data_IF_235132903489
#
_entry.id   IF_235132903489
#
_cell.length_a   1.000
_cell.length_b   1.000
_cell.length_c   1.000
_cell.angle_alpha   90.00
_cell.angle_beta   90.00
_cell.angle_gamma   90.00
#
_symmetry.space_group_name_H-M   'P 1'
#
loop_
_entity.id
_entity.type
_entity.pdbx_description
1 polymer ?
#
# COMPACT_ATOMS: atom_id res chain seq x y z
N UNK A 1 -9.45 1.35 -24.86
CA UNK A 1 -10.31 1.48 -23.97
C UNK A 1 -9.50 1.76 -22.72
N UNK A 2 -10.08 3.25 -22.44
CA UNK A 2 -9.42 4.34 -21.12
C UNK A 2 -9.30 2.93 -20.23
N UNK A 3 -9.94 2.50 -19.60
CA UNK A 3 -10.27 1.90 -18.50
C UNK A 3 -9.10 0.55 -18.79
N UNK A 4 -8.45 -0.29 -19.62
CA UNK A 4 -8.31 -1.18 -19.91
C UNK A 4 -6.52 -0.40 -19.94
N UNK A 5 -6.24 0.34 -20.91
CA UNK A 5 -4.83 1.22 -20.36
C UNK A 5 -4.48 1.75 -19.15
N UNK A 6 -5.68 2.42 -18.60
CA UNK A 6 -5.33 2.46 -17.07
C UNK A 6 -5.11 1.47 -15.74
N UNK A 7 -5.70 0.16 -16.00
CA UNK A 7 -5.48 -1.53 -15.39
C UNK A 7 -4.18 -1.98 -15.86
N UNK A 8 -3.49 -1.41 -16.80
CA UNK A 8 -2.07 -1.72 -17.04
C UNK A 8 -1.05 -0.75 -16.58
N UNK A 9 -1.15 0.29 -17.26
CA UNK A 9 -0.47 1.36 -16.08
C UNK A 9 -0.06 0.92 -14.58
N UNK A 10 -1.27 0.93 -14.11
CA UNK A 10 -1.63 0.21 -12.81
C UNK A 10 -1.00 -1.00 -12.24
N UNK A 11 -1.02 -1.27 -12.95
CA UNK A 11 -0.11 -2.56 -12.98
C UNK A 11 0.99 -2.93 -12.91
N UNK A 12 1.43 -2.22 -14.02
CA UNK A 12 3.10 -1.78 -14.02
C UNK A 12 3.82 -0.86 -13.08
N UNK A 13 3.20 0.37 -12.46
CA UNK A 13 3.65 1.12 -11.28
C UNK A 13 3.46 0.34 -9.98
N UNK A 14 2.45 -0.68 -9.78
CA UNK A 14 2.52 -1.60 -8.72
C UNK A 14 4.03 -2.15 -8.82
N UNK A 15 4.20 -2.89 -10.31
CA UNK A 15 5.65 -3.46 -9.94
C UNK A 15 7.16 -2.84 -9.98
N UNK A 16 6.77 -1.82 -10.31
CA UNK A 16 7.55 -0.84 -10.56
C UNK A 16 7.98 -0.19 -8.87
N UNK A 17 6.85 0.16 -8.32
CA UNK A 17 6.70 0.24 -6.69
C UNK A 17 6.94 -0.91 -5.54
N UNK A 18 6.63 -2.13 -5.91
CA UNK A 18 7.07 -3.23 -5.21
C UNK A 18 8.72 -3.06 -5.18
N UNK A 19 9.60 -2.99 -6.04
CA UNK A 19 11.11 -3.20 -6.02
C UNK A 19 11.70 -1.60 -6.16
N UNK A 20 11.10 -0.88 -5.89
CA UNK A 20 11.55 0.37 -5.11
C UNK A 20 11.23 0.75 -3.49
N UNK A 21 10.41 -0.47 -3.37
CA UNK A 21 10.12 -0.24 -1.83
C UNK A 21 11.06 -1.51 -1.14
N UNK A 22 11.64 -2.26 -1.67
CA UNK A 22 12.76 -3.01 -1.68
C UNK A 22 14.00 -2.23 -1.45
N UNK A 23 13.82 -1.27 -2.07
CA UNK A 23 15.19 -0.78 -2.22
C UNK A 23 15.48 0.73 -1.45
N UNK A 24 14.54 0.74 -0.56
CA UNK A 24 14.56 1.74 0.35
C UNK A 24 15.55 1.49 1.77
N UNK A 25 16.73 2.05 1.83
CA UNK A 25 16.90 1.67 3.15
C UNK A 25 17.23 2.30 4.48
N UNK A 26 15.76 2.72 4.57
CA UNK A 26 15.07 3.41 5.83
C UNK A 26 15.40 2.06 7.43
N UNK A 27 15.63 2.34 8.18
CA UNK A 27 15.18 1.36 9.20
C UNK A 27 13.39 1.15 9.93
N UNK A 28 12.93 2.45 9.50
CA UNK A 28 11.75 2.56 9.94
C UNK A 28 10.91 2.06 8.85
N UNK A 29 11.05 2.03 7.70
CA UNK A 29 10.06 1.04 6.26
C UNK A 29 10.48 -0.32 6.44
N UNK A 30 9.78 -1.35 6.34
CA UNK A 30 9.72 -2.73 6.75
C UNK A 30 10.43 -2.88 5.32
N UNK A 31 11.53 -4.28 5.21
CA UNK A 31 11.90 -4.92 3.97
C UNK A 31 10.68 -5.95 3.43
N UNK A 32 10.03 -5.91 4.32
CA UNK A 32 9.04 -7.31 3.68
C UNK A 32 7.53 -6.21 3.79
N UNK A 33 7.52 -4.88 3.35
CA UNK A 33 6.39 -4.49 2.71
C UNK A 33 5.39 -4.49 2.00
N UNK A 34 4.38 -5.07 1.33
CA UNK A 34 3.79 -5.44 -0.09
C UNK A 34 2.60 -4.30 -0.20
N UNK A 35 2.37 -4.42 -1.20
CA UNK A 35 1.43 -3.65 -1.56
C UNK A 35 0.45 -4.31 -1.72
N UNK A 36 -0.80 -4.28 -1.15
CA UNK A 36 -1.99 -4.79 -1.00
C UNK A 36 -2.73 -4.01 -2.08
N UNK A 37 -3.05 -2.97 -2.35
CA UNK A 37 -4.27 -2.09 -3.34
C UNK A 37 -3.39 -0.75 -4.12
N UNK A 38 -3.35 -0.76 -4.87
CA UNK A 38 -3.40 0.58 -5.73
C UNK A 38 -4.66 0.95 -6.25
N UNK A 39 -4.40 1.92 -6.29
CA UNK A 39 -5.52 3.02 -6.88
C UNK A 39 -4.82 4.21 -7.36
N UNK A 40 -4.84 4.39 -8.78
CA UNK A 40 -4.74 5.30 -9.48
C UNK A 40 -5.93 6.56 -9.78
N UNK A 41 -5.75 7.76 -10.01
CA UNK A 41 -6.67 8.61 -10.32
C UNK A 41 -7.03 8.47 -11.88
N UNK A 42 -8.08 8.51 -12.82
CA UNK A 42 -7.80 8.50 -13.48
C UNK A 42 -6.89 9.70 -14.97
N UNK A 43 -6.85 10.88 -13.98
CA UNK A 43 -5.94 11.40 -14.76
C UNK A 43 -4.70 11.28 -14.57
N UNK A 44 -4.06 10.21 -13.63
CA UNK A 44 -3.00 10.11 -13.54
C UNK A 44 -2.28 11.23 -12.46
N UNK A 45 -3.18 12.40 -11.52
CA UNK A 45 -2.89 12.83 -10.81
C UNK A 45 -1.99 12.03 -9.59
N UNK A 46 -3.39 11.68 -9.19
CA UNK A 46 -3.10 10.49 -7.63
C UNK A 46 -2.63 9.24 -7.50
N UNK A 47 -1.86 8.85 -6.61
CA UNK A 47 -2.19 7.16 -6.63
C UNK A 47 -1.94 6.94 -5.41
N UNK A 48 -2.54 6.28 -4.59
CA UNK A 48 -2.86 5.86 -3.70
C UNK A 48 -2.67 4.37 -3.03
N UNK A 49 -1.44 4.33 -2.43
CA UNK A 49 -0.82 2.67 -2.42
C UNK A 49 -1.25 2.31 -0.98
N UNK A 50 -1.54 1.20 -0.84
CA UNK A 50 -2.35 0.74 0.19
C UNK A 50 -0.87 -0.78 0.48
N UNK A 51 -0.31 -0.27 1.82
CA UNK A 51 0.61 -1.00 2.09
C UNK A 51 0.20 -1.75 3.71
N UNK A 52 1.05 -3.39 3.51
CA UNK A 52 1.32 -4.14 5.24
C UNK A 52 2.38 -4.31 4.87
N UNK A 53 2.98 -4.27 6.11
CA UNK A 53 4.11 -5.01 6.71
C UNK A 53 3.91 -6.37 7.26
N UNK A 54 4.76 -7.25 6.84
CA UNK A 54 4.69 -8.55 7.46
C UNK A 54 4.87 -9.35 9.35
N UNK A 55 5.42 -7.72 9.70
CA UNK A 55 5.76 -7.13 11.30
C UNK A 55 4.36 -7.07 12.01
N UNK A 56 3.43 -6.72 11.22
CA UNK A 56 2.46 -6.24 12.09
C UNK A 56 1.70 -4.83 11.83
N UNK A 57 0.55 -4.40 12.03
CA UNK A 57 0.09 -2.47 11.33
C UNK A 57 1.01 -1.67 11.99
N UNK A 58 1.27 -1.70 13.25
CA UNK A 58 2.61 -0.70 14.23
C UNK A 58 4.06 -0.57 13.25
N UNK A 59 4.29 -1.93 12.47
CA UNK A 59 5.47 -1.75 11.91
C UNK A 59 5.11 -1.39 10.48
N UNK A 60 3.51 -1.25 9.73
CA UNK A 60 3.14 -0.64 8.52
C UNK A 60 2.64 0.30 8.48
N UNK A 61 1.90 0.65 10.21
CA UNK A 61 2.12 2.14 10.30
C UNK A 61 3.20 3.25 10.27
N UNK A 62 4.30 2.89 10.59
CA UNK A 62 5.95 3.25 11.35
C UNK A 62 6.34 3.46 9.49
N UNK A 63 6.23 2.00 8.40
CA UNK A 63 6.93 2.90 7.22
C UNK A 63 6.26 3.54 6.68
N UNK A 64 4.72 3.28 6.53
CA UNK A 64 3.99 4.53 5.94
C UNK A 64 4.23 6.01 6.41
N UNK A 65 4.37 6.38 7.62
CA UNK A 65 5.11 7.37 8.22
C UNK A 65 6.01 7.75 7.29
N UNK A 66 7.22 7.18 7.53
CA UNK A 66 8.56 6.87 6.57
C UNK A 66 8.57 7.49 5.49
N UNK A 67 7.65 6.91 4.70
CA UNK A 67 7.83 6.75 2.84
C UNK A 67 7.12 8.50 3.25
N UNK A 68 6.10 8.31 3.30
CA UNK A 68 5.34 9.99 2.81
C UNK A 68 6.04 11.08 3.37
N UNK A 69 6.75 10.96 4.88
CA UNK A 69 7.79 12.20 4.69
C UNK A 69 8.88 12.15 4.19
N UNK A 70 9.44 11.32 4.00
CA UNK A 70 10.91 11.14 3.63
C UNK A 70 11.82 10.26 2.62
N UNK A 71 10.77 9.38 2.00
CA UNK A 71 11.64 8.38 1.20
C UNK A 71 10.28 8.86 0.10
N UNK A 72 8.99 9.78 -0.26
CA UNK A 72 8.15 9.57 -1.12
C UNK A 72 8.65 10.64 -2.09
N UNK A 73 9.44 11.46 -2.20
CA UNK A 73 9.54 12.58 -3.23
C UNK A 73 10.98 11.11 -4.17
N UNK A 74 11.69 10.54 -3.43
CA UNK A 74 12.63 10.22 -4.49
C UNK A 74 11.76 8.70 -4.92
N UNK A 75 10.71 7.70 -4.34
CA UNK A 75 9.95 6.97 -5.05
C UNK A 75 9.62 7.89 -6.19
N UNK A 76 8.88 8.67 -5.88
CA UNK A 76 7.99 9.17 -7.29
C UNK A 76 9.05 9.65 -8.30
N UNK A 77 10.30 10.49 -7.40
CA UNK A 77 11.18 10.65 -8.89
C UNK A 77 11.87 9.26 -9.95
N UNK A 78 12.21 8.06 -8.74
CA UNK A 78 12.41 7.11 -9.68
C UNK A 78 11.32 6.49 -10.95
N UNK A 79 10.26 6.45 -10.22
CA UNK A 79 9.16 5.82 -10.33
C UNK A 79 9.13 6.45 -12.16
N UNK A 80 9.04 7.99 -11.34
CA UNK A 80 8.91 8.72 -13.08
C UNK A 80 10.10 8.45 -14.50
N UNK A 81 11.15 7.53 -13.63
CA UNK A 81 12.49 7.81 -14.23
C UNK A 81 12.24 6.70 -14.71
N UNK A 82 11.98 5.25 -14.23
CA UNK A 82 12.33 4.23 -14.54
C UNK A 82 10.83 3.65 -15.55
N UNK A 83 9.83 4.53 -15.90
CA UNK A 83 8.85 4.04 -16.27
C UNK A 83 8.41 4.87 -17.03
N UNK A 84 9.50 6.11 -17.83
CA UNK A 84 9.40 7.11 -18.49
C UNK A 84 7.94 8.08 -18.60
N UNK A 85 7.47 8.29 -17.45
CA UNK A 85 5.89 8.89 -17.60
C UNK A 85 5.97 10.27 -17.54
N UNK A 86 5.35 10.85 -18.64
CA UNK A 86 5.14 12.15 -18.97
C UNK A 86 5.05 12.62 -17.42
N UNK A 87 3.51 12.38 -17.03
CA UNK A 87 3.30 12.83 -15.71
C UNK A 87 2.98 11.60 -14.78
N UNK A 88 3.98 11.87 -13.20
CA UNK A 88 4.24 10.63 -12.56
C UNK A 88 2.97 11.51 -11.48
N UNK A 89 2.19 10.53 -10.85
CA UNK A 89 1.47 10.55 -10.05
C UNK A 89 1.93 10.72 -9.03
N UNK A 90 1.24 11.91 -8.00
CA UNK A 90 1.44 12.23 -6.38
C UNK A 90 1.24 11.26 -5.65
N UNK A 91 2.06 10.39 -4.87
CA UNK A 91 2.20 8.79 -4.70
C UNK A 91 1.46 9.44 -2.70
N UNK A 92 0.64 8.48 -1.95
CA UNK A 92 0.11 8.72 -0.93
C UNK A 92 0.16 7.56 -0.55
N UNK A 93 0.72 7.15 0.60
CA UNK A 93 1.25 5.80 1.12
C UNK A 93 0.32 5.34 2.13
N UNK A 94 -0.67 4.36 2.33
CA UNK A 94 -1.87 4.17 3.32
C UNK A 94 -1.43 3.15 3.96
N UNK A 95 -1.32 3.05 5.61
CA UNK A 95 -1.45 1.62 6.25
C UNK A 95 -2.91 0.61 5.90
N UNK A 96 -2.84 -0.10 5.29
CA UNK A 96 -4.02 -0.95 5.17
C UNK A 96 -3.76 -2.34 6.34
N UNK A 97 -4.95 -2.28 7.64
CA UNK A 97 -5.06 -3.54 8.33
C UNK A 97 -5.97 -4.55 7.86
N UNK A 98 -6.58 -4.42 6.53
CA UNK A 98 -7.42 -5.51 6.29
C UNK A 98 -7.08 -6.90 6.76
N UNK A 99 -5.47 -6.94 6.95
CA UNK A 99 -5.79 -8.71 7.64
C UNK A 99 -5.66 -8.74 9.10
N UNK A 100 -5.62 -7.62 9.12
CA UNK A 100 -5.37 -7.54 11.30
C UNK A 100 -6.73 -7.48 11.52
N UNK A 101 -7.78 -6.16 10.75
CA UNK A 101 -8.97 -6.16 10.66
C UNK A 101 -10.01 -7.64 10.21
N UNK A 102 -9.09 -8.37 9.35
CA UNK A 102 -9.78 -9.64 9.07
C UNK A 102 -10.33 -10.77 10.20
N UNK A 103 -8.50 -10.69 10.94
CA UNK A 103 -8.49 -11.60 12.14
C UNK A 103 -9.26 -11.13 13.09
N UNK A 104 -9.28 -9.76 13.44
CA UNK A 104 -10.19 -9.03 14.65
C UNK A 104 -11.47 -10.18 14.32
N UNK A 105 -11.50 -9.53 12.98
CA UNK A 105 -13.66 -9.81 13.11
C UNK A 105 -13.86 -11.71 13.11
N UNK A 106 -12.95 -12.11 12.52
CA UNK A 106 -13.14 -13.45 12.80
C UNK A 106 -13.24 -13.88 14.38
N UNK A 107 -12.56 -13.25 15.27
CA UNK A 107 -12.55 -13.65 16.65
C UNK A 107 -13.71 -13.02 17.49
N UNK A 108 -14.10 -11.78 16.90
CA UNK A 108 -15.56 -11.50 17.28
C UNK A 108 -16.35 -12.70 16.74
N UNK A 109 -16.35 -13.23 15.56
CA UNK A 109 -17.85 -13.68 15.07
C UNK A 109 -17.26 -15.68 16.07
N UNK A 110 -15.97 -15.47 16.27
CA UNK A 110 -15.77 -17.00 17.13
C UNK A 110 -16.42 -16.95 18.44
N UNK A 111 -16.29 -15.65 19.09
CA UNK A 111 -16.77 -15.29 19.90
C UNK A 111 -18.60 -15.15 19.90
N UNK A 112 -18.74 -15.04 19.01
CA UNK A 112 -20.50 -14.90 19.52
C UNK A 112 -20.54 -16.29 19.18
N UNK A 113 -20.23 -17.16 18.26
CA UNK A 113 -20.89 -18.46 17.97
C UNK A 113 -20.19 -19.34 19.29
N UNK A 114 -19.54 -19.22 19.82
CA UNK A 114 -19.06 -19.73 21.37
C UNK A 114 -19.61 -19.25 22.22
N UNK A 115 -19.99 -17.87 22.50
CA UNK A 115 -20.63 -17.50 24.21
C UNK A 115 -22.04 -17.01 23.80
N UNK A 116 -22.47 -16.75 22.73
CA UNK A 116 -23.67 -16.58 22.60
C UNK A 116 -23.84 -15.55 21.51
N UNK A 117 -25.25 -15.23 20.23
CA UNK A 117 -24.71 -14.79 19.41
C UNK A 117 -25.16 -13.01 19.96
N UNK A 118 -25.16 -12.32 21.31
CA UNK A 118 -25.20 -11.14 21.29
C UNK A 118 -23.64 -11.32 21.88
N UNK A 119 -22.30 -11.94 21.58
CA UNK A 119 -21.31 -11.58 22.26
C UNK A 119 -20.33 -10.63 21.02
N UNK A 120 -19.95 -9.74 21.43
CA UNK A 120 -19.11 -9.10 20.14
C UNK A 120 -18.28 -9.09 20.35
#
# INVERSE_FOLDING_TARGET
MAGYKINRVTSDIRLCLSELLREIKDPRVSKMLSIVKLDVSGDMSYATVYVSAIEGFEKTQESVKALNKNAGGYIRRELGARMKLRKVPELRFIADNSIENSAQISKIIDSFDKSSPDES
#
